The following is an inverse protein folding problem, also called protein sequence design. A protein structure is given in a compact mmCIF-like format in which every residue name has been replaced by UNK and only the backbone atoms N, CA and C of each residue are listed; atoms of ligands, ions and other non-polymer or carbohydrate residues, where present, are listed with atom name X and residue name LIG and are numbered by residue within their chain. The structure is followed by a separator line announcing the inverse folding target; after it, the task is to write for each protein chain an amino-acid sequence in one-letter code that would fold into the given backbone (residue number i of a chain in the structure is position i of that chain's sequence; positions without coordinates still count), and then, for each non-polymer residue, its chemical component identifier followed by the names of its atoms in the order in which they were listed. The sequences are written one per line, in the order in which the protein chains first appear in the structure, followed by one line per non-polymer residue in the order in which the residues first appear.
data_IF_619202011338
#
_entry.id   IF_619202011338
#
_cell.length_a   1.000
_cell.length_b   1.000
_cell.length_c   1.000
_cell.angle_alpha   90.00
_cell.angle_beta   90.00
_cell.angle_gamma   90.00
#
_symmetry.space_group_name_H-M   'P 1'
#
loop_
_entity.id
_entity.type
_entity.pdbx_description
1 polymer ?
#
# COMPACT_ATOMS: atom_id res chain seq x y z
N UNK A 1 -53.71 10.82 28.95
CA UNK A 1 -54.18 11.93 28.19
C UNK A 1 -53.01 12.57 27.42
N UNK A 2 -52.17 12.43 25.90
CA UNK A 2 -52.92 12.11 24.69
C UNK A 2 -52.18 11.93 23.94
N UNK A 3 -51.72 11.23 22.94
CA UNK A 3 -51.77 11.16 21.39
C UNK A 3 -50.37 11.83 20.98
N UNK A 4 -50.08 11.98 20.39
CA UNK A 4 -49.62 11.54 18.96
C UNK A 4 -48.06 11.74 18.31
N UNK A 5 -47.83 10.53 17.09
CA UNK A 5 -47.33 10.11 15.89
C UNK A 5 -46.01 10.84 15.74
N UNK A 6 -45.23 9.94 14.85
CA UNK A 6 -43.74 10.26 14.42
C UNK A 6 -44.33 10.75 12.82
N UNK A 7 -43.70 12.14 12.52
CA UNK A 7 -43.28 12.56 11.42
C UNK A 7 -41.98 12.12 10.79
N UNK A 8 -42.35 11.42 9.58
CA UNK A 8 -41.56 11.22 8.56
C UNK A 8 -41.26 12.23 7.53
N UNK A 9 -39.58 12.19 7.04
CA UNK A 9 -39.02 12.54 5.46
C UNK A 9 -39.19 14.47 5.60
N UNK A 10 -37.44 14.47 5.86
CA UNK A 10 -36.79 15.53 4.34
C UNK A 10 -35.36 14.93 4.23
N UNK A 11 -35.75 14.53 2.71
CA UNK A 11 -34.42 14.20 2.16
C UNK A 11 -33.31 15.18 1.83
N UNK A 12 -31.98 14.88 1.81
CA UNK A 12 -31.03 15.43 1.29
C UNK A 12 -30.79 16.79 1.13
N UNK A 13 -29.62 17.82 1.35
CA UNK A 13 -28.28 18.70 1.14
C UNK A 13 -27.89 17.71 1.18
N UNK A 14 -27.01 16.99 -0.21
CA UNK A 14 -25.40 17.13 -0.29
C UNK A 14 -24.82 18.54 -0.11
N UNK A 15 -24.00 18.84 0.73
CA UNK A 15 -23.34 19.69 0.54
C UNK A 15 -22.14 19.50 -0.70
N UNK A 16 -22.67 20.23 -1.85
CA UNK A 16 -21.64 20.23 -3.13
C UNK A 16 -20.43 20.46 -2.47
N UNK A 17 -18.92 19.90 -3.23
CA UNK A 17 -18.20 20.16 -3.63
C UNK A 17 -17.96 21.88 -3.88
N UNK A 18 -18.75 22.33 -4.42
CA UNK A 18 -19.00 23.91 -4.73
C UNK A 18 -19.41 24.68 -3.56
N UNK A 19 -20.15 24.23 -2.65
CA UNK A 19 -20.41 24.93 -1.00
C UNK A 19 -19.24 24.95 -0.16
N UNK A 20 -18.48 23.97 -0.44
CA UNK A 20 -17.00 23.56 0.37
C UNK A 20 -16.32 24.87 -0.06
N UNK A 21 -16.48 25.10 -1.50
CA UNK A 21 -15.01 25.89 -1.73
C UNK A 21 -15.64 27.45 -1.99
N UNK A 22 -16.93 27.51 -2.23
CA UNK A 22 -17.16 28.76 -1.62
C UNK A 22 -17.21 29.50 -0.06
N UNK A 23 -17.21 28.86 0.81
CA UNK A 23 -17.08 28.81 2.21
C UNK A 23 -15.58 28.96 2.26
N UNK A 24 -14.29 28.45 1.44
CA UNK A 24 -12.86 28.09 1.70
C UNK A 24 -12.57 29.75 0.84
N UNK A 25 -13.24 29.87 -0.34
CA UNK A 25 -12.86 30.65 -0.92
C UNK A 25 -12.92 32.07 -0.06
N UNK A 26 -14.03 32.42 1.04
CA UNK A 26 -14.71 33.42 1.88
C UNK A 26 -13.76 33.57 3.07
N UNK A 27 -13.15 32.32 3.76
CA UNK A 27 -11.97 32.17 4.26
C UNK A 27 -10.60 32.29 3.88
N UNK A 28 -10.06 32.55 2.84
CA UNK A 28 -9.26 32.87 2.26
C UNK A 28 -9.09 34.76 1.67
N UNK A 29 -10.97 35.51 2.00
CA UNK A 29 -10.75 36.65 1.87
C UNK A 29 -10.65 37.21 3.14
N UNK A 30 -10.69 36.74 3.94
CA UNK A 30 -10.69 37.27 5.63
C UNK A 30 -9.60 36.73 6.50
N UNK A 31 -8.76 36.07 6.05
CA UNK A 31 -7.52 35.98 6.30
C UNK A 31 -6.16 36.87 6.31
N UNK A 32 -6.07 38.06 6.83
CA UNK A 32 -5.00 39.09 6.79
C UNK A 32 -3.61 38.61 6.97
N UNK A 33 -3.00 37.50 6.79
CA UNK A 33 -1.62 37.02 6.49
C UNK A 33 -1.82 36.93 5.26
N UNK A 34 -1.54 37.85 4.31
CA UNK A 34 -1.15 37.65 3.10
C UNK A 34 0.00 37.08 2.28
N UNK A 35 -0.16 35.54 2.29
CA UNK A 35 0.43 34.71 1.67
C UNK A 35 -0.11 35.15 0.39
N UNK A 36 0.45 35.77 -0.25
CA UNK A 36 0.01 36.10 -1.74
C UNK A 36 -0.73 34.44 -2.95
N UNK A 37 -1.64 34.49 -3.29
CA UNK A 37 -2.32 33.53 -4.03
C UNK A 37 -0.92 34.01 -5.31
N UNK A 38 -0.89 34.60 -5.21
CA UNK A 38 0.55 34.48 -6.52
C UNK A 38 1.76 33.43 -6.06
N UNK A 39 2.65 33.49 -4.97
CA UNK A 39 3.07 32.32 -4.15
C UNK A 39 2.72 30.86 -4.02
N UNK A 40 1.29 30.92 -3.83
CA UNK A 40 0.74 29.56 -4.18
C UNK A 40 0.40 28.82 -4.97
N UNK A 41 0.29 29.85 -6.29
CA UNK A 41 0.40 29.29 -7.91
C UNK A 41 1.94 29.11 -8.04
N UNK A 42 3.05 29.82 -7.79
CA UNK A 42 4.62 29.96 -7.59
C UNK A 42 5.09 28.38 -7.17
N UNK A 43 4.46 27.70 -5.76
CA UNK A 43 4.67 27.05 -4.81
C UNK A 43 3.79 25.40 -5.81
N UNK A 44 2.99 25.95 -6.30
CA UNK A 44 2.55 24.92 -7.00
C UNK A 44 3.02 24.32 -8.76
N UNK A 45 4.21 24.65 -9.04
CA UNK A 45 5.04 24.81 -10.27
C UNK A 45 6.06 24.34 -9.84
N UNK A 46 6.59 23.82 -8.77
CA UNK A 46 7.24 23.27 -8.74
C UNK A 46 7.97 21.72 -8.13
N UNK A 47 6.99 21.49 -8.35
CA UNK A 47 7.33 19.53 -7.94
C UNK A 47 6.64 18.82 -9.11
N UNK A 48 7.06 18.72 -9.85
CA UNK A 48 7.24 17.63 -10.81
C UNK A 48 7.77 16.55 -9.92
N UNK A 49 7.06 15.50 -9.76
CA UNK A 49 7.26 14.17 -9.02
C UNK A 49 7.52 13.57 -10.87
N UNK A 50 8.13 13.32 -11.40
CA UNK A 50 8.49 12.52 -12.17
C UNK A 50 7.66 11.39 -12.59
N UNK A 51 6.30 11.70 -13.27
CA UNK A 51 5.08 10.27 -13.72
C UNK A 51 4.84 9.48 -12.02
N UNK A 52 5.01 9.28 -11.44
CA UNK A 52 4.53 7.87 -10.88
C UNK A 52 3.04 7.81 -10.18
N UNK A 53 2.29 7.27 -11.58
CA UNK A 53 1.33 6.85 -11.36
C UNK A 53 0.62 5.91 -10.46
N UNK A 54 1.62 4.93 -9.96
CA UNK A 54 1.70 3.24 -9.69
C UNK A 54 3.35 2.95 -9.50
N UNK A 55 3.29 2.40 -8.21
CA UNK A 55 4.38 1.92 -7.68
C UNK A 55 4.44 0.32 -7.31
N UNK A 56 5.58 -0.45 -6.94
CA UNK A 56 4.67 -1.98 -6.26
C UNK A 56 5.42 -1.73 -4.51
N UNK A 57 5.01 -2.59 -3.71
CA UNK A 57 5.09 -2.82 -2.49
C UNK A 57 6.53 -3.41 -2.15
N UNK A 58 7.67 -2.37 -1.68
CA UNK A 58 9.15 -2.84 -1.34
C UNK A 58 9.91 -1.58 -2.55
N UNK A 59 9.29 -1.33 -3.74
CA UNK A 59 10.08 -0.31 -4.30
C UNK A 59 10.61 0.42 -3.95
N UNK A 60 11.80 1.38 -3.95
CA UNK A 60 12.37 2.25 -3.84
C UNK A 60 11.63 3.37 -4.04
N UNK A 61 11.37 4.72 -3.52
CA UNK A 61 10.34 5.56 -3.97
C UNK A 61 11.39 6.66 -3.80
N UNK A 62 11.79 7.58 -4.97
CA UNK A 62 11.92 9.00 -4.99
C UNK A 62 11.20 10.01 -4.97
N UNK A 63 11.91 10.55 -4.28
CA UNK A 63 11.17 12.28 -3.95
C UNK A 63 12.30 13.14 -4.39
N UNK A 64 11.83 13.97 -4.97
CA UNK A 64 12.85 15.43 -5.29
C UNK A 64 11.76 16.60 -4.67
N UNK A 65 12.36 17.47 -4.16
CA UNK A 65 11.83 19.00 -3.86
C UNK A 65 12.36 20.06 -4.82
N UNK A 66 11.76 21.28 -4.62
CA UNK A 66 12.43 22.40 -4.89
C UNK A 66 10.96 24.00 -4.54
N UNK A 67 12.12 24.26 -3.31
CA UNK A 67 11.55 25.32 -2.13
C UNK A 67 11.96 26.83 -2.45
N UNK A 68 11.99 28.06 -1.70
CA UNK A 68 12.03 29.09 -2.38
C UNK A 68 13.02 28.98 -1.59
N UNK A 69 14.22 29.78 -2.30
CA UNK A 69 15.92 29.89 -0.90
C UNK A 69 15.54 30.97 0.14
N UNK A 70 14.78 31.73 0.14
CA UNK A 70 14.21 32.85 0.67
C UNK A 70 13.51 32.33 1.98
N UNK A 71 13.16 31.29 2.02
CA UNK A 71 12.01 31.02 3.26
C UNK A 71 12.13 29.64 3.56
N UNK A 72 13.54 29.10 2.99
CA UNK A 72 13.50 27.61 3.45
C UNK A 72 13.98 27.54 4.86
N UNK A 73 13.87 26.70 5.71
CA UNK A 73 14.23 25.82 7.18
C UNK A 73 15.18 24.92 6.83
N UNK A 74 16.21 24.78 7.21
CA UNK A 74 16.83 23.70 7.67
C UNK A 74 15.93 22.81 8.53
N UNK A 75 14.82 23.13 9.07
CA UNK A 75 14.00 21.81 10.01
C UNK A 75 13.02 21.88 8.97
N UNK A 76 12.72 22.27 7.71
CA UNK A 76 11.56 21.86 6.71
C UNK A 76 12.37 20.21 6.63
N UNK A 77 10.79 19.69 6.02
CA UNK A 77 10.70 18.10 5.77
C UNK A 77 10.03 17.19 4.91
N UNK A 78 9.95 16.50 4.51
CA UNK A 78 9.21 15.87 3.64
C UNK A 78 8.69 14.71 4.14
N UNK A 79 7.40 14.09 4.15
CA UNK A 79 6.97 13.04 4.39
C UNK A 79 5.89 12.27 3.37
N UNK A 80 6.21 10.69 3.51
CA UNK A 80 5.22 9.79 2.83
C UNK A 80 3.89 9.42 3.86
N UNK A 81 2.95 9.51 3.37
CA UNK A 81 1.60 9.34 3.68
C UNK A 81 0.56 8.81 2.53
N UNK A 82 -0.16 7.82 3.65
CA UNK A 82 -1.38 7.04 3.13
C UNK A 82 -2.33 8.20 2.98
N UNK A 83 -3.26 8.37 1.92
CA UNK A 83 -3.97 9.52 2.06
C UNK A 83 -5.75 8.71 2.91
N UNK A 84 -6.20 7.96 2.53
CA UNK A 84 -6.77 7.56 3.45
C UNK A 84 -7.03 8.08 5.09
N UNK A 85 -5.82 7.35 5.70
CA UNK A 85 -5.52 7.59 7.00
C UNK A 85 -5.31 9.43 7.53
N UNK A 86 -5.15 9.76 6.01
CA UNK A 86 -4.76 11.54 6.63
C UNK A 86 -5.22 12.18 5.83
N UNK A 87 -6.69 11.92 5.45
CA UNK A 87 -8.29 12.71 4.77
C UNK A 87 -8.41 13.53 5.84
N UNK A 88 -8.27 13.69 6.82
CA UNK A 88 -9.01 14.57 7.64
C UNK A 88 -8.75 15.98 7.79
N UNK A 89 -7.51 15.99 7.46
CA UNK A 89 -6.76 17.72 7.09
C UNK A 89 -5.54 17.25 5.79
N UNK A 90 -5.90 18.05 4.93
CA UNK A 90 -4.36 18.18 4.12
C UNK A 90 -3.66 19.39 4.22
N UNK A 91 -3.74 20.61 5.08
CA UNK A 91 -2.92 21.80 5.23
C UNK A 91 -2.13 21.36 6.56
N UNK A 92 -2.58 20.43 7.59
CA UNK A 92 -2.11 20.20 8.82
C UNK A 92 -1.83 18.22 8.92
N UNK A 93 -0.70 17.92 9.13
CA UNK A 93 -0.88 16.76 9.08
C UNK A 93 -0.99 16.47 10.72
N UNK A 94 -2.19 16.01 11.32
CA UNK A 94 -2.87 15.62 12.53
C UNK A 94 -2.05 13.65 12.89
N UNK A 95 -2.09 13.36 11.96
CA UNK A 95 -1.40 11.88 11.76
C UNK A 95 0.12 11.36 11.54
N UNK A 96 0.84 10.79 12.36
CA UNK A 96 2.59 10.85 12.15
C UNK A 96 2.58 10.11 10.69
N UNK A 97 3.90 10.91 10.32
CA UNK A 97 4.32 9.58 9.38
C UNK A 97 5.28 8.72 9.60
N UNK A 98 5.36 7.97 10.73
CA UNK A 98 5.17 6.84 11.73
C UNK A 98 6.66 6.65 10.89
N UNK A 99 7.77 7.39 11.36
CA UNK A 99 8.98 7.58 10.61
C UNK A 99 9.44 7.71 9.54
N UNK A 100 8.62 7.59 8.60
CA UNK A 100 8.59 7.61 7.01
C UNK A 100 8.78 9.36 6.44
N UNK A 101 9.86 9.95 7.13
CA UNK A 101 10.04 11.37 6.63
C UNK A 101 11.47 11.38 6.54
N UNK A 102 12.05 12.50 6.22
CA UNK A 102 13.57 12.82 5.97
C UNK A 102 13.29 14.26 6.24
N UNK A 103 14.50 15.23 6.09
CA UNK A 103 14.77 16.37 6.49
C UNK A 103 15.27 16.70 5.49
N UNK A 104 14.83 18.46 4.94
CA UNK A 104 15.14 18.89 3.45
C UNK A 104 16.37 19.82 4.12
N UNK A 105 17.37 19.85 3.95
CA UNK A 105 18.87 20.66 4.31
C UNK A 105 18.82 21.64 3.83
N UNK A 106 18.62 21.68 2.43
CA UNK A 106 18.70 22.07 1.24
C UNK A 106 17.14 22.76 0.63
N UNK A 107 16.90 23.80 0.43
CA UNK A 107 16.04 24.58 -0.54
C UNK A 107 15.39 23.45 -1.73
N UNK A 108 16.34 22.96 -2.08
CA UNK A 108 16.61 21.85 -3.53
C UNK A 108 17.26 20.53 -3.25
N UNK A 109 16.44 19.40 -3.21
CA UNK A 109 17.08 18.27 -2.56
C UNK A 109 16.02 16.65 -3.40
N UNK A 110 16.70 15.98 -2.85
CA UNK A 110 16.53 14.50 -3.80
C UNK A 110 16.67 13.50 -2.61
N UNK A 111 16.05 12.99 -2.56
CA UNK A 111 15.50 12.07 -1.33
C UNK A 111 14.69 10.31 -1.51
N UNK A 112 15.27 8.83 -1.41
CA UNK A 112 14.72 8.31 -1.72
C UNK A 112 14.28 7.41 -0.63
N UNK A 113 13.31 7.26 -0.36
CA UNK A 113 12.40 6.25 0.58
C UNK A 113 12.43 5.41 0.12
N UNK A 114 13.91 3.84 0.92
CA UNK A 114 13.54 2.68 0.62
C UNK A 114 13.22 2.19 2.15
N UNK A 115 13.41 0.44 2.56
CA UNK A 115 13.34 -0.24 3.37
C UNK A 115 12.11 0.11 4.37
N UNK A 116 12.56 0.15 5.76
CA UNK A 116 11.66 1.28 6.70
C UNK A 116 11.12 2.43 6.45
N UNK A 117 11.46 3.41 5.52
CA UNK A 117 10.65 4.23 5.23
C UNK A 117 9.86 4.29 4.30
N UNK A 118 9.27 3.17 3.66
CA UNK A 118 8.48 2.91 2.88
C UNK A 118 7.28 2.18 3.52
N UNK A 119 5.84 2.25 2.93
CA UNK A 119 4.90 1.40 3.15
C UNK A 119 4.61 0.16 2.49
N UNK A 120 4.59 -0.83 3.45
CA UNK A 120 4.38 -2.08 2.76
C UNK A 120 3.03 -2.70 2.77
N UNK A 121 2.09 -1.88 2.33
CA UNK A 121 1.04 -2.18 2.15
C UNK A 121 -0.14 -1.01 1.26
N UNK A 122 -0.59 -1.72 0.22
CA UNK A 122 -1.69 -1.19 -0.53
C UNK A 122 -2.28 0.12 -0.42
N UNK A 123 -2.10 0.79 -1.03
CA UNK A 123 -3.16 1.96 -1.59
C UNK A 123 -2.90 3.26 -1.56
N UNK A 124 -3.17 4.04 -1.69
CA UNK A 124 -3.17 5.54 -2.47
C UNK A 124 -2.27 6.77 -1.98
N UNK A 125 -1.18 7.14 -1.46
CA UNK A 125 0.17 7.46 -0.96
C UNK A 125 0.28 8.97 -1.82
N UNK A 126 0.84 10.04 -1.23
CA UNK A 126 1.27 11.21 -1.45
C UNK A 126 2.55 11.89 -0.64
N UNK A 127 3.12 12.59 -0.83
CA UNK A 127 4.63 13.17 -0.51
C UNK A 127 4.02 14.43 0.19
N UNK A 128 4.15 14.95 1.00
CA UNK A 128 4.15 16.25 1.79
C UNK A 128 5.18 17.33 2.16
N UNK A 129 5.30 18.05 2.17
CA UNK A 129 6.42 18.98 3.03
C UNK A 129 6.04 20.08 3.85
N UNK A 130 7.12 19.57 4.34
CA UNK A 130 6.43 20.70 6.00
C UNK A 130 7.24 21.67 6.41
N UNK A 131 6.92 22.66 6.65
CA UNK A 131 7.45 24.03 7.08
C UNK A 131 8.12 24.03 8.40
N UNK A 132 9.43 24.42 8.90
CA UNK A 132 10.11 24.86 10.02
C UNK A 132 10.32 24.08 11.06
N UNK A 133 9.66 22.42 11.07
CA UNK A 133 9.58 21.66 12.00
C UNK A 133 8.36 21.16 12.79
N UNK A 134 7.74 21.82 11.91
CA UNK A 134 6.18 22.07 12.24
C UNK A 134 5.45 21.20 11.25
N UNK A 135 3.90 20.91 11.52
CA UNK A 135 2.86 19.90 10.92
C UNK A 135 2.42 20.94 9.58
N UNK A 136 2.59 22.19 9.47
CA UNK A 136 1.76 22.58 8.26
C UNK A 136 2.54 22.36 7.04
N UNK A 137 1.45 22.20 5.98
CA UNK A 137 1.96 21.43 4.63
C UNK A 137 1.63 22.55 3.65
N UNK A 138 2.84 22.70 3.26
CA UNK A 138 3.47 23.83 2.03
C UNK A 138 3.34 23.34 0.87
N UNK A 139 3.21 21.80 0.48
CA UNK A 139 3.08 21.27 -0.76
C UNK A 139 3.16 20.04 -0.51
N UNK A 140 1.99 19.38 -1.55
CA UNK A 140 1.75 18.13 -1.55
C UNK A 140 1.67 17.44 -3.09
N UNK A 141 1.97 16.33 -3.01
CA UNK A 141 2.56 15.66 -4.63
C UNK A 141 1.11 15.51 -5.17
N UNK A 142 1.60 15.10 -6.21
CA UNK A 142 0.36 14.38 -7.21
C UNK A 142 0.19 12.89 -6.29
N UNK A 143 -0.86 12.50 -5.90
CA UNK A 143 -1.44 11.04 -5.80
C UNK A 143 -0.63 9.83 -6.50
N UNK A 144 -0.08 8.64 -6.23
CA UNK A 144 0.22 7.82 -6.53
C UNK A 144 -0.15 6.61 -5.94
N UNK A 145 -0.22 5.24 -6.40
CA UNK A 145 -1.15 4.06 -5.88
C UNK A 145 0.44 3.39 -5.55
N UNK A 146 0.72 2.04 -4.54
CA UNK A 146 1.36 1.19 -4.10
C UNK A 146 0.38 0.09 -4.09
N UNK A 147 0.82 -0.89 -4.85
CA UNK A 147 0.06 -2.01 -5.40
C UNK A 147 1.12 -3.01 -4.58
N UNK A 148 0.90 -4.43 -4.70
CA UNK A 148 0.96 -5.46 -4.53
C UNK A 148 1.66 -5.89 -5.37
N UNK A 149 2.62 -6.33 -5.99
CA UNK A 149 3.10 -7.20 -6.93
C UNK A 149 1.97 -8.03 -7.33
N UNK A 150 1.21 -7.54 -8.47
CA UNK A 150 0.23 -8.71 -9.49
C UNK A 150 1.47 -8.91 -10.55
N UNK A 151 1.96 -10.33 -10.29
CA UNK A 151 2.07 -11.31 -11.40
C UNK A 151 3.70 -11.10 -11.78
N UNK A 152 4.73 -10.60 -11.07
CA UNK A 152 5.98 -10.90 -11.43
C UNK A 152 6.85 -11.25 -10.59
N UNK A 153 6.28 -11.92 -9.00
CA UNK A 153 7.04 -12.25 -7.91
C UNK A 153 7.44 -14.27 -8.80
N UNK A 154 6.57 -14.59 -9.52
CA UNK A 154 6.60 -15.79 -9.93
C UNK A 154 7.78 -16.11 -10.87
N UNK A 155 7.41 -15.29 -12.22
CA UNK A 155 8.61 -15.53 -13.00
C UNK A 155 10.31 -15.11 -12.64
N UNK A 156 10.18 -14.32 -10.92
CA UNK A 156 12.01 -13.79 -10.60
C UNK A 156 12.17 -14.71 -9.52
N UNK A 157 10.97 -15.52 -9.18
CA UNK A 157 11.71 -16.17 -7.43
C UNK A 157 11.63 -17.54 -8.19
N UNK A 158 11.09 -18.48 -9.15
CA UNK A 158 11.35 -19.38 -9.73
C UNK A 158 11.26 -19.52 -11.23
N UNK A 159 12.40 -19.90 -12.11
CA UNK A 159 11.97 -19.99 -13.23
C UNK A 159 11.54 -21.43 -13.70
N UNK A 160 9.76 -21.82 -13.41
CA UNK A 160 9.95 -23.33 -13.94
C UNK A 160 9.21 -23.07 -15.32
N UNK A 161 9.87 -23.71 -16.20
CA UNK A 161 9.41 -24.10 -17.74
C UNK A 161 8.46 -24.68 -17.87
N UNK A 162 8.12 -25.99 -17.13
CA UNK A 162 7.51 -27.11 -16.99
C UNK A 162 6.94 -27.56 -15.80
N UNK A 163 5.54 -28.12 -15.37
CA UNK A 163 4.73 -28.59 -14.35
C UNK A 163 5.17 -30.06 -13.83
N UNK A 164 6.03 -30.83 -15.13
CA UNK A 164 6.29 -31.69 -14.62
C UNK A 164 7.75 -32.48 -14.39
N UNK A 165 8.33 -31.00 -14.44
CA UNK A 165 10.24 -30.63 -13.74
C UNK A 165 10.24 -31.00 -12.64
N UNK A 166 11.84 -31.52 -12.30
CA UNK A 166 11.38 -31.68 -10.57
C UNK A 166 11.82 -30.31 -10.09
N UNK A 167 11.41 -30.08 -9.01
CA UNK A 167 11.55 -28.60 -8.21
C UNK A 167 13.15 -28.33 -7.59
N UNK A 168 13.52 -29.83 -6.98
CA UNK A 168 15.12 -29.78 -6.49
C UNK A 168 16.23 -29.34 -7.46
N UNK A 169 15.98 -29.51 -8.47
CA UNK A 169 17.12 -28.27 -9.22
C UNK A 169 16.64 -26.88 -9.54
N UNK A 170 15.68 -26.86 -9.67
CA UNK A 170 15.42 -25.43 -9.55
C UNK A 170 15.49 -24.56 -8.11
N UNK A 171 15.42 -24.71 -7.05
CA UNK A 171 15.46 -24.57 -5.51
C UNK A 171 16.73 -24.46 -5.69
N UNK A 172 17.36 -25.17 -5.87
CA UNK A 172 19.05 -25.34 -5.92
C UNK A 172 19.95 -24.70 -6.78
N UNK A 173 19.21 -23.57 -7.62
CA UNK A 173 19.96 -22.48 -8.18
C UNK A 173 20.07 -21.31 -7.26
N UNK A 174 18.95 -20.99 -5.73
CA UNK A 174 19.16 -20.24 -5.10
C UNK A 174 20.52 -20.69 -3.98
N UNK A 175 20.97 -19.63 -3.49
CA UNK A 175 22.29 -19.84 -1.92
C UNK A 175 20.70 -19.97 -0.79
N UNK A 176 19.72 -20.09 -1.11
CA UNK A 176 18.97 -20.12 0.20
C UNK A 176 18.26 -21.27 -0.23
N UNK A 177 17.68 -22.60 -0.53
CA UNK A 177 16.96 -23.52 -0.78
C UNK A 177 15.67 -23.42 0.00
N UNK A 178 16.47 -23.91 1.03
CA UNK A 178 14.78 -23.59 1.94
C UNK A 178 14.20 -22.47 2.52
N UNK A 179 14.27 -21.31 2.06
CA UNK A 179 13.66 -20.09 1.27
C UNK A 179 12.66 -20.49 0.62
N UNK A 180 13.32 -21.19 -0.49
CA UNK A 180 12.20 -21.47 -1.67
C UNK A 180 11.72 -22.25 -1.80
N UNK A 181 11.86 -23.50 -0.49
CA UNK A 181 10.63 -24.49 0.00
C UNK A 181 9.67 -24.01 0.68
N UNK A 182 10.23 -22.90 1.48
CA UNK A 182 9.39 -22.54 2.56
C UNK A 182 8.32 -21.22 1.77
N UNK A 183 8.66 -20.73 0.55
CA UNK A 183 7.94 -20.04 -0.42
C UNK A 183 6.99 -20.61 -1.33
N UNK A 184 7.22 -22.06 -1.64
CA UNK A 184 6.24 -22.80 -2.50
C UNK A 184 5.47 -23.43 -1.59
N UNK A 185 5.92 -23.66 -0.21
CA UNK A 185 4.98 -24.14 0.78
C UNK A 185 3.96 -22.94 1.06
N UNK A 186 4.41 -21.97 1.54
CA UNK A 186 3.61 -21.04 1.66
C UNK A 186 2.21 -20.25 0.31
N UNK A 187 2.76 -20.34 -1.02
CA UNK A 187 2.03 -20.21 -1.55
C UNK A 187 1.10 -21.70 -2.19
N UNK A 188 1.32 -22.96 -2.17
CA UNK A 188 0.26 -23.83 -2.25
C UNK A 188 -0.65 -23.59 -1.34
N UNK A 189 0.05 -23.46 0.23
CA UNK A 189 -0.92 -23.15 1.43
C UNK A 189 -1.95 -22.37 1.32
N UNK A 190 -1.78 -20.74 0.56
CA UNK A 190 -2.16 -19.99 0.83
C UNK A 190 -3.71 -19.99 -0.94
N UNK A 191 -3.10 -20.46 -1.72
CA UNK A 191 -3.64 -21.19 -3.20
C UNK A 191 -4.96 -21.45 -2.87
N UNK A 192 -4.69 -23.05 -1.88
CA UNK A 192 -5.24 -24.26 -1.89
C UNK A 192 -5.91 -24.46 -0.74
N UNK A 193 -5.54 -23.31 0.31
CA UNK A 193 -6.10 -23.72 1.67
C UNK A 193 -5.92 -24.69 2.20
N UNK A 194 -4.69 -25.38 1.69
CA UNK A 194 -4.06 -26.62 2.79
C UNK A 194 -3.26 -26.13 3.18
N UNK A 195 -2.55 -26.69 4.56
CA UNK A 195 -1.50 -26.11 5.25
C UNK A 195 -0.31 -27.22 4.60
N UNK A 196 0.40 -26.92 3.60
CA UNK A 196 1.53 -28.09 3.15
C UNK A 196 2.75 -27.34 4.49
N UNK A 197 3.70 -28.40 4.36
CA UNK A 197 4.73 -28.07 5.18
C UNK A 197 6.03 -28.63 4.13
N UNK A 198 6.73 -27.29 4.06
CA UNK A 198 8.17 -26.95 2.99
C UNK A 198 9.01 -28.79 3.41
N UNK A 199 9.00 -29.27 4.53
CA UNK A 199 9.45 -30.32 4.34
C UNK A 199 9.09 -31.52 3.58
N UNK A 200 8.18 -31.40 3.05
CA UNK A 200 7.40 -32.01 1.47
C UNK A 200 8.59 -32.04 0.58
N UNK A 201 9.41 -31.37 0.46
CA UNK A 201 10.23 -30.94 -0.54
C UNK A 201 11.90 -31.43 -0.05
N UNK A 202 12.00 -31.56 0.73
CA UNK A 202 13.44 -31.91 1.40
C UNK A 202 13.95 -33.19 0.59
N UNK A 203 12.86 -34.02 1.09
CA UNK A 203 13.16 -35.32 0.91
C UNK A 203 12.70 -36.05 -0.47
N UNK A 204 12.41 -35.22 -2.10
CA UNK A 204 11.83 -35.76 -2.80
C UNK A 204 12.60 -35.26 -3.97
N UNK A 205 13.97 -34.98 -4.40
CA UNK A 205 14.67 -34.45 -5.36
C UNK A 205 13.76 -34.85 -7.02
N UNK A 206 12.80 -35.87 -6.90
CA UNK A 206 12.53 -35.86 -8.11
C UNK A 206 10.31 -35.12 -8.19
N UNK A 207 10.27 -34.37 -6.88
CA UNK A 207 8.78 -33.69 -6.96
C UNK A 207 8.22 -32.90 -7.64
N UNK A 208 7.78 -33.25 -9.10
CA UNK A 208 7.27 -32.23 -9.61
C UNK A 208 5.71 -30.54 -9.22
N UNK A 209 5.40 -30.07 -9.71
CA UNK A 209 4.04 -29.68 -9.24
C UNK A 209 3.23 -30.31 -10.03
N UNK A 210 3.28 -30.68 -10.99
CA UNK A 210 2.20 -32.14 -10.88
C UNK A 210 1.84 -32.79 -9.79
N UNK A 211 3.09 -33.47 -9.61
CA UNK A 211 2.89 -34.67 -8.30
C UNK A 211 2.42 -33.93 -7.08
N UNK A 212 2.78 -32.97 -6.64
CA UNK A 212 2.18 -31.83 -5.74
C UNK A 212 0.63 -32.07 -6.02
N UNK A 213 0.06 -31.69 -7.16
CA UNK A 213 -1.01 -31.14 -7.50
C UNK A 213 -1.96 -32.57 -7.27
N UNK A 214 -1.72 -33.67 -7.94
CA UNK A 214 -2.20 -35.15 -7.73
C UNK A 214 -2.20 -35.47 -6.45
N UNK A 215 -1.50 -35.17 -5.46
CA UNK A 215 -1.01 -35.44 -4.36
C UNK A 215 -2.51 -34.68 -3.37
N UNK A 216 -2.66 -33.40 -3.31
CA UNK A 216 -3.77 -32.76 -2.98
C UNK A 216 -4.67 -32.59 -3.30
N UNK A 217 -4.98 -33.42 -4.58
CA UNK A 217 -5.94 -33.80 -5.29
C UNK A 217 -6.76 -34.72 -4.04
N UNK A 218 -5.91 -35.79 -4.23
CA UNK A 218 -6.10 -37.36 -3.73
C UNK A 218 -6.54 -37.20 -1.88
N UNK A 219 -5.67 -36.13 -1.71
CA UNK A 219 -5.96 -35.70 -0.13
C UNK A 219 -7.10 -35.02 0.27
N UNK A 220 -7.49 -34.33 -0.86
CA UNK A 220 -9.02 -33.27 -0.47
C UNK A 220 -9.98 -34.33 -1.02
N UNK A 221 -10.19 -35.36 -2.36
CA UNK A 221 -10.88 -36.46 -2.67
C UNK A 221 -11.21 -37.22 -0.74
N UNK A 222 -10.33 -38.01 -0.40
CA UNK A 222 -10.05 -38.66 1.17
C UNK A 222 -10.96 -37.87 1.88
N UNK A 223 -10.53 -36.62 1.99
CA UNK A 223 -11.36 -35.39 3.28
C UNK A 223 -12.74 -35.67 2.74
N UNK A 224 -12.92 -34.96 1.63
CA UNK A 224 -14.69 -35.26 1.39
C UNK A 224 -15.22 -36.13 1.50
N UNK A 225 -14.84 -37.70 1.16
CA UNK A 225 -15.23 -39.28 1.50
C UNK A 225 -15.74 -38.95 2.66
N UNK A 226 -14.25 -38.94 3.67
CA UNK A 226 -14.67 -39.02 5.06
C UNK A 226 -15.17 -38.06 6.05
N UNK A 227 -15.72 -37.00 5.39
CA UNK A 227 -16.44 -35.82 5.74
C UNK A 227 -18.10 -36.37 5.37
N UNK A 228 -18.23 -36.85 4.17
CA UNK A 228 -19.99 -37.59 4.15
C UNK A 228 -20.00 -38.68 4.93
N UNK A 229 -18.76 -39.39 5.22
CA UNK A 229 -19.51 -40.26 6.03
C UNK A 229 -19.19 -40.31 7.50
N UNK A 230 -18.93 -38.68 8.64
CA UNK A 230 -19.06 -38.25 9.62
C UNK A 230 -20.71 -37.62 9.44
N UNK A 231 -21.40 -36.93 8.50
CA UNK A 231 -22.72 -36.82 8.45
C UNK A 231 -23.79 -37.84 8.42
N UNK A 232 -23.65 -38.88 8.10
CA UNK A 232 -24.10 -39.86 8.11
C UNK A 232 -24.33 -40.62 9.33
N UNK A 233 -23.06 -40.89 10.01
CA UNK A 233 -23.31 -41.81 11.31
C UNK A 233 -23.82 -40.71 12.30
N UNK A 234 -23.99 -39.37 12.00
CA UNK A 234 -24.99 -38.49 13.03
C UNK A 234 -26.41 -38.53 12.99
N UNK A 235 -26.97 -39.18 12.03
CA UNK A 235 -28.36 -39.28 11.63
C UNK A 235 -29.03 -40.67 11.95
N UNK A 236 -28.51 -41.55 12.66
CA UNK A 236 -28.93 -42.95 13.39
C UNK A 236 -28.51 -42.90 15.06
#
# INVERSE_FOLDING_TARGET
MSNDEPKRRGLNNGTSLGDSLDNFIKELRNSTTKLSQQKLIELSKTCQSNELKYTTIGTPITVSWQSPSETHSIRDWVGLYKIVQTSYSRNKTILSSAGRWTYCTDATGVFTFEKEKLFWEEGVYEFRYHLDGKHDVAYISEPFEIKTIETEIFDKVVDVKSVDEPLAPIANQSDNVIEVYKLFSSLISKSTHINVNYRIFLNNDNLSINDVAHKLIDIKQVLEELSFNSSEKKNL
#
